data_IF_354077704488
#
_entry.id   IF_354077704488
#
_cell.length_a   1.000
_cell.length_b   1.000
_cell.length_c   1.000
_cell.angle_alpha   90.00
_cell.angle_beta   90.00
_cell.angle_gamma   90.00
#
_symmetry.space_group_name_H-M   'P 1'
#
loop_
_entity.id
_entity.type
_entity.pdbx_description
1 polymer ?
#
# COMPACT_ATOMS: atom_id res chain seq x y z
N UNK A 1 -5.26 -21.01 8.92
CA UNK A 1 -5.30 -21.58 7.46
C UNK A 1 -3.38 -21.13 6.98
N UNK A 2 -2.75 -22.04 6.55
CA UNK A 2 -1.12 -22.05 6.99
C UNK A 2 -1.06 -20.58 5.55
N UNK A 3 -0.50 -20.01 5.75
CA UNK A 3 0.38 -18.83 4.96
C UNK A 3 1.13 -19.70 3.96
N UNK A 4 1.02 -20.26 2.82
CA UNK A 4 1.64 -20.50 1.61
C UNK A 4 1.65 -19.91 0.41
N UNK A 5 2.05 -18.53 1.05
CA UNK A 5 2.57 -17.43 -0.11
C UNK A 5 4.06 -18.07 -0.67
N UNK A 6 3.81 -18.37 -1.66
CA UNK A 6 5.28 -17.96 -2.58
C UNK A 6 6.24 -17.37 -2.23
N UNK A 7 7.58 -17.42 -2.72
CA UNK A 7 8.39 -16.20 -2.67
C UNK A 7 8.20 -14.84 -3.32
N UNK A 8 7.33 -15.50 -4.13
CA UNK A 8 7.29 -14.27 -5.14
C UNK A 8 5.91 -13.43 -4.38
N UNK A 9 5.48 -13.83 -3.85
CA UNK A 9 3.46 -13.36 -3.43
C UNK A 9 3.82 -12.63 -2.34
N UNK A 10 5.21 -13.36 -1.80
CA UNK A 10 5.50 -12.38 -0.21
C UNK A 10 6.33 -10.86 -1.11
N UNK A 11 6.98 -11.07 -1.84
CA UNK A 11 8.17 -9.93 -2.33
C UNK A 11 6.86 -8.95 -2.80
N UNK A 12 6.06 -9.00 -3.56
CA UNK A 12 4.88 -8.30 -3.76
C UNK A 12 4.40 -7.60 -2.92
N UNK A 13 3.77 -8.53 -1.81
CA UNK A 13 3.31 -7.84 -0.35
C UNK A 13 4.12 -6.70 0.65
N UNK A 14 5.39 -7.28 0.51
CA UNK A 14 6.43 -6.35 0.83
C UNK A 14 6.39 -5.43 0.31
N UNK A 15 7.01 -5.36 -1.17
CA UNK A 15 6.96 -3.98 -2.01
C UNK A 15 5.65 -2.82 -1.87
N UNK A 16 4.07 -3.93 -1.74
CA UNK A 16 3.34 -2.82 -1.40
C UNK A 16 3.41 -2.42 -0.11
N UNK A 17 3.71 -2.71 0.79
CA UNK A 17 3.67 -2.18 2.29
C UNK A 17 5.03 -1.08 2.38
N UNK A 18 6.09 -1.45 1.73
CA UNK A 18 7.11 -0.51 1.81
C UNK A 18 6.58 0.91 0.95
N UNK A 19 6.06 0.92 -0.18
CA UNK A 19 5.69 1.62 -0.88
C UNK A 19 4.34 2.54 -0.28
N UNK A 20 3.56 1.94 -0.06
CA UNK A 20 2.54 2.22 0.96
C UNK A 20 3.00 3.57 2.39
N UNK A 21 4.04 2.86 2.63
CA UNK A 21 4.40 3.43 3.86
C UNK A 21 5.55 4.99 3.12
N UNK A 22 6.30 4.53 2.46
CA UNK A 22 6.86 5.79 1.70
C UNK A 22 5.80 6.55 1.25
N UNK A 23 5.07 6.22 0.44
CA UNK A 23 3.88 7.52 -0.22
C UNK A 23 2.95 8.07 0.93
N UNK A 24 2.83 7.20 1.91
CA UNK A 24 2.43 7.91 3.12
C UNK A 24 2.64 8.99 3.80
N UNK A 25 4.28 9.16 3.85
CA UNK A 25 5.18 10.10 4.20
C UNK A 25 5.16 10.65 3.37
N UNK A 26 5.40 11.00 2.18
CA UNK A 26 5.70 11.97 0.94
C UNK A 26 4.46 12.44 0.65
N UNK A 27 3.06 12.01 0.74
CA UNK A 27 2.12 12.61 0.47
C UNK A 27 1.23 13.41 2.01
N UNK A 28 1.81 12.88 2.73
CA UNK A 28 1.63 13.48 4.15
C UNK A 28 0.19 12.75 4.70
N UNK A 29 -0.03 11.71 4.25
CA UNK A 29 -1.35 11.21 4.55
C UNK A 29 -2.45 11.56 3.57
N UNK A 30 -2.32 11.99 2.18
CA UNK A 30 -3.26 12.66 1.14
C UNK A 30 -3.50 10.84 0.77
N UNK A 31 -4.57 10.19 1.20
CA UNK A 31 -4.79 9.08 0.61
C UNK A 31 -5.41 8.75 -1.25
N UNK A 32 -5.68 10.05 -1.58
CA UNK A 32 -6.13 10.22 -3.13
C UNK A 32 -5.04 10.28 -3.72
N UNK A 33 -3.84 10.73 -3.18
CA UNK A 33 -2.81 10.89 -3.64
C UNK A 33 -1.78 9.34 -3.84
N UNK A 34 -1.91 9.22 -2.62
CA UNK A 34 -1.03 7.81 -2.50
C UNK A 34 -1.78 6.61 -3.61
N UNK A 35 -3.24 6.45 -3.43
CA UNK A 35 -3.74 5.58 -4.33
C UNK A 35 -3.61 5.99 -5.63
N UNK A 36 -3.22 7.29 -6.50
CA UNK A 36 -2.98 7.39 -7.63
C UNK A 36 -1.17 7.11 -8.14
N UNK A 37 -0.39 7.21 -7.12
CA UNK A 37 0.31 7.00 -7.48
C UNK A 37 0.91 5.67 -7.28
N UNK A 38 0.32 4.49 -6.39
CA UNK A 38 0.50 3.37 -6.27
C UNK A 38 -0.26 2.64 -7.67
N UNK A 39 -1.19 2.91 -7.99
CA UNK A 39 -1.76 2.31 -9.51
C UNK A 39 -0.96 2.55 -10.17
N UNK A 40 -0.50 3.93 -10.24
CA UNK A 40 0.65 4.55 -11.61
C UNK A 40 1.87 3.49 -11.49
N UNK A 41 2.37 2.84 -10.67
CA UNK A 41 3.30 2.24 -10.19
C UNK A 41 3.46 0.76 -10.61
N UNK A 42 1.93 0.30 -9.82
CA UNK A 42 1.77 -1.20 -10.73
C UNK A 42 1.11 -1.51 -11.71
N UNK A 43 0.98 -0.15 -12.55
CA UNK A 43 -0.05 -0.33 -13.85
C UNK A 43 -1.24 -0.74 -14.38
N UNK A 44 -1.85 -0.44 -13.23
CA UNK A 44 -3.39 -1.47 -12.90
C UNK A 44 -3.82 -0.44 -11.78
N UNK A 45 -5.19 -0.50 -12.25
CA UNK A 45 -5.96 0.10 -10.63
C UNK A 45 -5.47 -1.08 -8.92
N UNK A 46 -6.14 -0.32 -8.68
CA UNK A 46 -5.83 -0.98 -6.85
C UNK A 46 -6.85 -2.02 -6.64
N UNK A 47 -6.40 -2.78 -5.92
CA UNK A 47 -7.49 -3.90 -5.11
C UNK A 47 -7.84 -3.69 -4.15
N UNK A 48 -9.35 -4.17 -3.74
CA UNK A 48 -10.01 -3.91 -2.03
C UNK A 48 -8.88 -3.71 -1.42
N UNK A 49 -8.08 -5.34 -1.60
CA UNK A 49 -6.99 -5.34 0.34
C UNK A 49 -6.04 -4.33 -0.09
N UNK A 50 -5.69 -3.65 -1.29
CA UNK A 50 -4.11 -2.53 -1.62
C UNK A 50 -5.27 -1.43 -1.11
N UNK A 51 -6.56 -1.01 -1.57
CA UNK A 51 -7.25 0.07 -1.07
C UNK A 51 -6.87 0.46 0.59
N UNK A 52 -7.31 -1.18 1.21
CA UNK A 52 -7.73 -1.20 2.51
C UNK A 52 -6.41 -0.93 3.30
N UNK A 53 -5.32 -1.31 2.51
CA UNK A 53 -3.95 -1.42 3.36
C UNK A 53 -3.63 0.18 3.10
N UNK A 54 -3.65 1.06 1.93
CA UNK A 54 -3.75 2.21 2.03
C UNK A 54 -4.25 2.97 3.00
N UNK A 55 -5.33 2.84 3.52
CA UNK A 55 -5.94 3.92 4.38
C UNK A 55 -5.85 3.19 6.02
N UNK A 56 -5.15 1.84 6.19
CA UNK A 56 -4.67 1.99 7.45
C UNK A 56 -3.12 2.48 7.78
N UNK A 57 -2.29 2.91 6.74
CA UNK A 57 -1.47 3.48 7.04
C UNK A 57 -1.96 4.49 6.66
N UNK A 58 -2.44 5.56 6.50
CA UNK A 58 -3.07 6.68 6.29
C UNK A 58 -3.53 7.41 8.06
N UNK A 59 -4.79 6.38 8.02
CA UNK A 59 -4.94 6.34 9.34
C UNK A 59 -3.84 6.20 10.68
N UNK A 60 -2.90 5.37 10.39
CA UNK A 60 -2.01 5.77 11.33
C UNK A 60 -1.22 6.63 11.34
N UNK A 61 -0.86 6.92 10.27
CA UNK A 61 -0.13 8.77 10.08
C UNK A 61 -0.67 10.11 10.72
N UNK A 62 -2.15 9.54 10.68
CA UNK A 62 -2.62 11.03 11.24
C UNK A 62 -3.21 10.80 12.58
N UNK A 63 -2.08 9.89 13.60
CA UNK A 63 -2.53 9.74 14.54
C UNK A 63 -1.18 9.99 15.13
N UNK A 64 -0.10 10.36 14.71
CA UNK A 64 1.47 10.74 15.24
C UNK A 64 1.39 11.94 15.31
#
# INVERSE_FOLDING_TARGET
MPLHKTKAEFEEELLLLKNTAFLTEKFQGDQEKIRKEMAAHLHRELTEDEGETICFFVHGFEQL
#
